data_IF_859882442382
#
_entry.id   IF_859882442382
#
_cell.length_a   1.000
_cell.length_b   1.000
_cell.length_c   1.000
_cell.angle_alpha   90.00
_cell.angle_beta   90.00
_cell.angle_gamma   90.00
#
_symmetry.space_group_name_H-M   'P 1'
#
loop_
_entity.id
_entity.type
_entity.pdbx_description
1 polymer ?
#
# COMPACT_ATOMS: atom_id res chain seq x y z
N UNK A 1 49.56 46.73 -5.83
CA UNK A 1 49.52 46.58 -3.83
C UNK A 1 48.31 45.15 -4.22
N UNK A 2 48.73 43.81 -3.77
CA UNK A 2 48.34 42.84 -3.90
C UNK A 2 47.78 42.56 -2.30
N UNK A 3 46.48 42.35 -2.00
CA UNK A 3 45.75 42.27 -0.95
C UNK A 3 45.02 40.52 -1.02
N UNK A 4 45.93 40.07 0.01
CA UNK A 4 45.85 38.45 0.02
C UNK A 4 44.67 38.24 1.11
N UNK A 5 44.03 37.78 0.49
CA UNK A 5 42.67 37.76 1.55
C UNK A 5 43.01 36.02 1.93
N UNK A 6 43.22 36.07 3.48
CA UNK A 6 43.29 35.30 4.20
C UNK A 6 41.84 34.15 4.47
N UNK A 7 42.00 32.81 3.72
CA UNK A 7 41.32 32.03 3.69
C UNK A 7 40.95 31.60 5.25
N UNK A 8 39.97 31.49 6.68
CA UNK A 8 39.57 31.08 7.59
C UNK A 8 39.70 29.06 7.04
N UNK A 9 40.54 28.76 7.58
CA UNK A 9 40.75 27.26 7.83
C UNK A 9 39.57 27.01 9.46
N UNK A 10 38.48 26.19 9.13
CA UNK A 10 38.22 25.66 10.59
C UNK A 10 36.60 25.60 9.96
N UNK A 11 35.92 24.78 9.23
CA UNK A 11 34.43 24.43 9.36
C UNK A 11 35.11 22.67 9.17
N UNK A 12 34.18 22.19 9.82
CA UNK A 12 34.60 20.57 10.03
C UNK A 12 33.65 20.38 9.13
N UNK A 13 33.93 19.47 8.12
CA UNK A 13 33.42 18.86 6.83
C UNK A 13 32.58 17.89 8.10
N UNK A 14 31.77 17.56 8.91
CA UNK A 14 30.59 16.74 9.14
C UNK A 14 30.45 15.89 7.45
N UNK A 15 31.28 14.63 7.54
CA UNK A 15 30.67 14.17 6.09
C UNK A 15 29.37 13.29 6.42
N UNK A 16 28.91 14.16 5.67
CA UNK A 16 26.88 13.20 5.50
C UNK A 16 27.30 11.65 5.60
N UNK A 17 27.18 10.79 6.74
CA UNK A 17 27.20 8.93 6.40
C UNK A 17 26.00 9.14 5.35
N UNK A 18 26.38 7.89 4.40
CA UNK A 18 25.98 7.44 3.45
C UNK A 18 24.28 6.67 4.35
N UNK A 19 23.29 7.09 3.59
CA UNK A 19 22.01 5.90 4.19
C UNK A 19 22.52 4.50 4.41
N UNK A 20 23.29 3.76 3.77
CA UNK A 20 23.30 2.51 4.46
C UNK A 20 24.37 2.28 5.72
N UNK A 21 24.98 3.99 6.44
CA UNK A 21 25.89 3.57 7.36
C UNK A 21 24.81 4.09 8.46
N UNK A 22 23.48 4.65 8.12
CA UNK A 22 22.90 5.28 9.43
C UNK A 22 22.18 3.89 10.17
N UNK A 23 22.28 4.20 11.28
CA UNK A 23 21.49 3.71 12.41
C UNK A 23 19.62 3.18 12.04
N UNK A 24 19.26 2.32 12.74
CA UNK A 24 18.03 2.41 12.42
C UNK A 24 17.11 3.61 12.82
N UNK A 25 17.92 4.22 14.08
CA UNK A 25 17.43 5.57 14.55
C UNK A 25 17.59 6.84 14.14
N UNK A 26 18.55 6.57 13.22
CA UNK A 26 18.93 7.36 12.52
C UNK A 26 18.51 7.43 11.02
N UNK A 27 18.13 6.72 10.42
CA UNK A 27 17.54 6.68 9.32
C UNK A 27 15.67 6.89 9.83
N UNK A 28 15.63 6.43 10.73
CA UNK A 28 13.65 7.01 11.49
C UNK A 28 13.72 8.69 11.88
N UNK A 29 15.11 9.01 12.28
CA UNK A 29 15.26 10.41 12.63
C UNK A 29 14.84 11.29 10.92
N UNK A 30 16.03 11.00 10.24
CA UNK A 30 15.56 11.31 8.56
C UNK A 30 14.17 11.29 8.11
N UNK A 31 13.84 9.93 8.35
CA UNK A 31 12.68 9.92 7.69
C UNK A 31 11.21 10.81 8.30
N UNK A 32 11.33 10.79 9.62
CA UNK A 32 10.54 12.18 10.80
C UNK A 32 10.69 13.27 10.23
N UNK A 33 11.91 13.69 9.31
CA UNK A 33 12.42 15.44 9.58
C UNK A 33 11.71 15.47 8.31
N UNK A 34 11.64 14.38 7.47
CA UNK A 34 11.11 14.48 6.23
C UNK A 34 9.36 14.47 6.26
N UNK A 35 8.97 13.65 6.92
CA UNK A 35 7.47 13.37 7.12
C UNK A 35 6.87 14.80 7.87
N UNK A 36 7.69 15.39 8.63
CA UNK A 36 7.48 16.15 9.23
C UNK A 36 7.19 18.04 8.25
N UNK A 37 7.89 17.75 6.99
CA UNK A 37 8.41 18.83 6.31
C UNK A 37 6.60 19.05 5.42
N UNK A 38 5.85 20.29 5.76
CA UNK A 38 5.22 20.59 4.61
C UNK A 38 5.60 20.43 3.35
N UNK A 39 4.25 20.80 2.30
CA UNK A 39 4.52 20.78 1.09
C UNK A 39 4.33 22.03 1.04
N UNK A 40 5.22 22.53 -0.24
CA UNK A 40 5.79 23.69 -1.16
C UNK A 40 4.18 24.08 -1.91
N UNK A 41 3.19 24.10 -1.47
CA UNK A 41 2.29 24.36 -2.01
C UNK A 41 1.20 26.27 -1.05
N UNK A 42 0.60 26.67 -1.57
CA UNK A 42 -0.13 27.93 -1.46
C UNK A 42 -1.29 27.54 -0.08
N UNK A 43 -0.36 27.85 1.07
CA UNK A 43 -1.53 27.51 2.49
C UNK A 43 -2.76 28.64 2.36
N UNK A 44 -3.92 28.57 2.62
CA UNK A 44 -5.13 29.85 2.56
C UNK A 44 -4.67 30.63 3.96
N UNK A 45 -3.80 30.05 4.78
CA UNK A 45 -3.40 31.59 5.79
C UNK A 45 -1.64 30.88 6.39
N UNK A 46 -0.79 31.83 6.99
CA UNK A 46 0.37 31.26 7.50
C UNK A 46 -0.03 30.29 8.97
N UNK A 47 -1.14 30.21 9.65
CA UNK A 47 -2.26 29.33 11.03
C UNK A 47 -1.92 28.22 10.05
N UNK A 48 -2.68 28.07 8.85
CA UNK A 48 -3.15 27.01 8.42
C UNK A 48 -1.87 25.79 7.78
N UNK A 49 -0.77 26.51 7.85
CA UNK A 49 0.57 26.06 7.80
C UNK A 49 1.08 25.36 9.40
N UNK A 50 0.65 26.36 10.04
CA UNK A 50 1.50 25.51 11.35
C UNK A 50 0.80 24.99 12.02
N UNK A 51 -0.57 24.82 11.44
CA UNK A 51 -1.67 23.80 11.87
C UNK A 51 -1.27 22.05 11.35
N UNK A 52 -0.88 22.28 9.90
CA UNK A 52 -0.33 21.18 8.83
C UNK A 52 1.06 20.50 9.89
N UNK A 53 1.26 21.32 10.29
CA UNK A 53 2.76 20.71 10.79
C UNK A 53 2.87 20.38 12.60
N UNK A 54 1.34 21.07 13.00
CA UNK A 54 1.57 20.97 14.08
C UNK A 54 0.53 19.52 14.26
N UNK A 55 -0.94 19.07 13.49
CA UNK A 55 -1.38 17.70 13.20
C UNK A 55 -0.81 16.57 13.13
N UNK A 56 0.69 16.77 11.69
CA UNK A 56 1.53 15.82 11.35
C UNK A 56 2.44 15.33 12.59
N UNK A 57 3.13 16.32 13.95
CA UNK A 57 3.88 16.14 14.90
C UNK A 57 2.87 15.39 15.91
N UNK A 58 1.51 16.02 15.92
CA UNK A 58 0.80 14.70 16.89
C UNK A 58 1.01 13.70 16.57
N UNK A 59 0.96 13.06 15.51
CA UNK A 59 1.28 11.46 15.32
C UNK A 59 2.44 11.31 14.89
N UNK A 60 3.11 11.85 14.48
CA UNK A 60 4.88 11.30 14.68
C UNK A 60 5.13 11.09 16.19
N UNK A 61 4.54 11.94 17.31
CA UNK A 61 4.34 11.48 18.52
C UNK A 61 4.29 10.76 18.64
N UNK A 62 2.83 10.71 18.84
CA UNK A 62 1.84 9.38 19.32
C UNK A 62 2.77 7.97 18.77
N UNK A 63 2.85 7.76 17.37
CA UNK A 63 3.75 6.60 17.32
C UNK A 63 5.33 6.23 17.26
N UNK A 64 5.76 6.93 17.90
CA UNK A 64 6.92 7.11 18.47
C UNK A 64 6.34 7.18 20.09
N UNK A 65 5.71 6.72 20.56
CA UNK A 65 5.34 6.24 22.11
C UNK A 65 6.08 7.48 22.95
N UNK A 66 5.58 8.94 22.40
CA UNK A 66 5.88 9.82 22.66
C UNK A 66 4.54 11.06 23.04
N UNK A 67 4.14 11.60 24.41
CA UNK A 67 3.04 12.12 24.80
C UNK A 67 2.91 13.03 23.90
N UNK A 68 1.81 13.08 22.69
CA UNK A 68 1.61 14.41 22.23
C UNK A 68 0.88 15.59 22.63
N UNK A 69 0.83 16.52 22.52
CA UNK A 69 -0.38 18.15 22.53
C UNK A 69 -1.78 17.93 23.52
N UNK A 70 -2.51 17.01 22.34
CA UNK A 70 -3.50 16.12 22.34
C UNK A 70 -3.63 14.89 22.01
N UNK A 71 -4.92 14.09 22.20
CA UNK A 71 -5.20 12.75 21.19
C UNK A 71 -5.08 13.04 20.12
N UNK A 72 -4.31 12.33 19.27
CA UNK A 72 -4.87 12.46 17.36
C UNK A 72 -6.22 12.09 17.12
N UNK A 73 -6.47 12.71 16.16
CA UNK A 73 -8.27 12.27 16.01
C UNK A 73 -7.84 11.96 14.28
N UNK A 74 -7.98 10.66 14.07
CA UNK A 74 -8.06 9.97 12.74
C UNK A 74 -9.54 9.15 12.68
N UNK A 75 -10.38 9.60 11.74
CA UNK A 75 -11.56 8.97 11.51
C UNK A 75 -11.36 8.21 10.07
N UNK A 76 -11.42 6.98 9.78
CA UNK A 76 -11.81 6.07 8.71
C UNK A 76 -12.99 6.68 8.49
N UNK A 77 -13.71 7.47 7.74
CA UNK A 77 -15.40 7.62 7.75
C UNK A 77 -15.66 6.75 6.53
N UNK A 78 -14.71 5.85 5.59
CA UNK A 78 -14.97 5.47 4.40
C UNK A 78 -16.13 6.01 3.19
N UNK A 79 -17.67 5.65 2.98
CA UNK A 79 -18.27 6.29 2.56
C UNK A 79 -19.53 7.21 2.60
N UNK A 80 -19.16 7.84 4.29
CA UNK A 80 -20.05 8.68 4.90
C UNK A 80 -20.71 9.37 4.37
N UNK A 81 -19.42 10.11 4.15
CA UNK A 81 -19.21 11.49 3.19
C UNK A 81 -20.87 11.84 1.91
N UNK A 82 -20.49 10.76 1.12
CA UNK A 82 -21.78 10.49 -0.09
C UNK A 82 -22.94 10.51 0.55
N UNK A 83 -23.01 9.71 1.70
CA UNK A 83 -24.55 9.07 2.51
C UNK A 83 -24.80 10.52 3.13
N UNK A 84 -24.23 11.45 3.65
CA UNK A 84 -24.52 12.27 4.25
C UNK A 84 -24.70 13.88 3.01
N UNK A 85 -24.91 13.65 1.79
CA UNK A 85 -25.35 14.19 0.82
C UNK A 85 -26.31 13.68 0.21
N UNK A 86 -27.05 12.45 0.63
CA UNK A 86 -27.35 11.85 -0.48
C UNK A 86 -27.23 11.12 -1.69
N UNK A 87 -25.67 10.83 -1.66
CA UNK A 87 -25.53 9.53 -3.12
C UNK A 87 -24.84 8.91 -2.38
N UNK A 88 -24.87 8.03 -3.39
CA UNK A 88 -24.71 6.31 -3.20
C UNK A 88 -23.12 5.87 -3.71
N UNK A 89 -22.57 4.84 -3.35
CA UNK A 89 -20.81 4.72 -3.42
C UNK A 89 -20.89 4.71 -5.22
N UNK A 90 -22.00 4.27 -5.72
CA UNK A 90 -21.95 3.74 -7.29
C UNK A 90 -22.21 5.26 -8.38
N UNK A 91 -22.49 6.44 -7.50
CA UNK A 91 -22.36 7.77 -8.42
C UNK A 91 -21.13 8.09 -8.59
N UNK A 92 -19.98 8.18 -7.10
CA UNK A 92 -18.80 8.54 -7.15
C UNK A 92 -18.17 7.72 -7.71
N UNK A 93 -18.48 6.20 -7.98
CA UNK A 93 -17.41 5.28 -9.11
C UNK A 93 -17.39 5.65 -10.00
N UNK A 94 -18.53 6.10 -10.77
CA UNK A 94 -18.81 6.41 -12.11
C UNK A 94 -18.93 7.91 -12.58
N UNK A 95 -19.10 8.93 -11.73
CA UNK A 95 -18.82 10.20 -11.79
C UNK A 95 -17.77 10.67 -10.99
N UNK A 96 -16.32 10.79 -11.05
CA UNK A 96 -15.68 11.46 -10.22
C UNK A 96 -15.85 12.88 -9.27
N UNK A 97 -16.60 13.64 -10.54
CA UNK A 97 -16.75 15.20 -10.18
C UNK A 97 -17.50 15.45 -9.07
N UNK A 98 -18.52 14.16 -8.40
CA UNK A 98 -19.04 14.55 -7.39
C UNK A 98 -17.76 14.17 -5.92
N UNK A 99 -16.69 13.62 -6.81
CA UNK A 99 -15.95 13.08 -4.98
C UNK A 99 -15.43 14.48 -4.32
N UNK A 100 -15.05 16.03 -4.99
CA UNK A 100 -14.40 16.72 -4.48
C UNK A 100 -15.53 17.77 -3.77
N UNK A 101 -17.04 17.95 -4.26
CA UNK A 101 -17.72 18.44 -4.23
C UNK A 101 -18.28 17.81 -2.67
N UNK A 102 -17.86 16.66 -2.58
CA UNK A 102 -18.63 16.17 -1.06
C UNK A 102 -17.84 15.62 0.01
N UNK A 103 -16.26 15.66 -0.20
CA UNK A 103 -15.05 15.53 0.79
C UNK A 103 -14.86 16.94 1.04
N UNK A 104 -14.69 17.77 0.20
CA UNK A 104 -14.05 19.15 0.28
C UNK A 104 -15.49 19.91 1.22
N UNK A 105 -16.54 19.57 1.29
CA UNK A 105 -17.69 20.34 2.23
C UNK A 105 -17.53 19.37 3.18
N UNK A 106 -17.63 17.70 3.45
CA UNK A 106 -17.36 16.85 4.96
C UNK A 106 -16.23 17.70 5.58
N UNK A 107 -15.03 17.62 5.06
CA UNK A 107 -13.59 17.56 5.76
C UNK A 107 -13.87 19.22 6.41
N UNK A 108 -14.85 20.23 5.99
CA UNK A 108 -15.04 21.52 6.60
C UNK A 108 -16.07 21.25 7.47
N UNK A 109 -16.34 20.45 7.86
CA UNK A 109 -17.94 20.54 8.93
C UNK A 109 -17.61 19.42 10.08
N UNK A 110 -16.06 19.00 9.97
CA UNK A 110 -15.84 17.89 11.18
C UNK A 110 -14.34 18.78 11.45
N UNK A 111 -13.57 18.64 12.61
CA UNK A 111 -12.64 18.83 13.30
C UNK A 111 -12.35 17.18 12.92
N UNK A 112 -10.90 17.43 12.31
CA UNK A 112 -10.33 16.25 12.55
C UNK A 112 -8.56 16.21 12.21
N UNK A 113 -7.59 15.36 12.74
CA UNK A 113 -6.22 15.91 12.48
C UNK A 113 -5.51 15.20 10.96
N UNK A 114 -6.39 14.57 10.17
CA UNK A 114 -5.90 13.37 9.20
C UNK A 114 -6.88 13.55 8.15
N UNK A 115 -6.71 14.26 6.93
CA UNK A 115 -7.86 13.90 5.82
C UNK A 115 -7.50 12.77 5.44
N UNK A 116 -8.60 11.70 5.71
CA UNK A 116 -8.47 10.68 4.81
C UNK A 116 -9.41 10.57 3.28
N UNK A 117 -8.25 9.96 2.29
CA UNK A 117 -8.35 10.17 1.29
C UNK A 117 -9.27 9.42 0.47
N UNK A 118 -10.14 9.99 -0.39
CA UNK A 118 -11.24 9.41 -1.35
C UNK A 118 -10.78 7.87 -1.89
N UNK A 119 -9.65 7.55 -2.32
CA UNK A 119 -9.41 6.48 -2.78
C UNK A 119 -9.07 5.47 -1.55
N UNK A 120 -9.01 5.57 -0.69
CA UNK A 120 -9.74 4.19 -0.17
C UNK A 120 -11.41 4.16 0.40
N UNK A 121 -11.83 5.06 -0.07
CA UNK A 121 -13.75 4.72 -0.22
C UNK A 121 -14.30 4.62 -1.61
N UNK A 122 -13.73 5.18 -2.49
CA UNK A 122 -14.40 5.12 -4.14
C UNK A 122 -13.49 4.84 -4.74
N UNK A 123 -13.64 3.23 -5.25
CA UNK A 123 -13.03 2.56 -6.34
C UNK A 123 -13.32 3.37 -7.85
N UNK A 124 -12.48 3.28 -8.81
CA UNK A 124 -12.69 3.77 -10.07
C UNK A 124 -13.30 2.71 -10.87
N UNK A 125 -14.10 2.52 -11.40
CA UNK A 125 -15.75 2.01 -11.16
C UNK A 125 -15.38 1.47 -12.51
N UNK A 126 -15.07 2.49 -13.38
CA UNK A 126 -14.86 2.70 -14.86
C UNK A 126 -13.40 1.94 -15.25
N UNK A 127 -13.27 2.12 -14.49
CA UNK A 127 -11.15 1.66 -14.72
C UNK A 127 -11.44 -0.04 -14.70
N UNK A 128 -11.89 -0.31 -13.54
CA UNK A 128 -12.44 -2.23 -12.76
C UNK A 128 -13.26 -2.69 -13.80
N UNK A 129 -14.19 -2.28 -14.66
CA UNK A 129 -15.01 -2.80 -15.62
C UNK A 129 -13.83 -3.06 -17.48
N UNK A 130 -13.26 -1.82 -17.82
CA UNK A 130 -12.83 -2.21 -18.75
C UNK A 130 -11.92 -2.76 -18.32
N UNK A 131 -10.63 -3.51 -17.51
CA UNK A 131 -10.01 -4.30 -17.11
C UNK A 131 -10.26 -6.00 -16.82
N UNK A 132 -12.11 -5.82 -16.51
CA UNK A 132 -12.26 -6.80 -16.54
C UNK A 132 -11.85 -7.54 -15.20
N UNK A 133 -12.33 -6.67 -13.63
CA UNK A 133 -12.08 -6.96 -12.39
C UNK A 133 -12.98 -8.01 -11.79
N UNK A 134 -11.94 -9.23 -11.17
CA UNK A 134 -12.74 -10.33 -10.83
C UNK A 134 -12.35 -10.57 -9.26
N UNK A 135 -11.26 -9.30 -8.62
CA UNK A 135 -11.02 -9.49 -7.09
C UNK A 135 -11.94 -8.70 -6.28
N UNK A 136 -12.73 -7.62 -6.72
CA UNK A 136 -13.80 -7.28 -6.58
C UNK A 136 -14.87 -7.25 -6.55
N UNK A 137 -16.15 -7.24 -6.06
CA UNK A 137 -17.63 -6.93 -6.00
C UNK A 137 -17.63 -5.65 -5.68
N UNK A 138 -18.59 -4.73 -6.47
CA UNK A 138 -19.10 -3.55 -5.81
C UNK A 138 -19.84 -3.07 -6.94
N UNK A 139 -20.85 -1.74 -6.30
CA UNK A 139 -22.14 -1.38 -6.93
C UNK A 139 -22.04 -1.38 -8.32
N UNK A 140 -23.04 -2.31 -8.93
CA UNK A 140 -23.21 -2.45 -10.31
C UNK A 140 -22.61 -4.26 -10.78
N UNK A 141 -21.54 -3.57 -9.94
CA UNK A 141 -20.95 -5.11 -10.36
C UNK A 141 -20.42 -6.54 -9.25
N UNK A 142 -22.01 -7.51 -9.12
CA UNK A 142 -22.20 -8.15 -8.07
C UNK A 142 -22.62 -8.26 -7.23
N UNK A 143 -22.86 -5.99 -6.74
CA UNK A 143 -23.71 -5.99 -5.68
C UNK A 143 -24.59 -5.03 -6.16
N UNK A 144 -25.82 -4.69 -5.47
CA UNK A 144 -26.46 -4.00 -5.16
C UNK A 144 -26.27 -2.31 -5.47
N UNK A 145 -27.02 -1.65 -6.17
CA UNK A 145 -26.46 -0.15 -7.06
C UNK A 145 -26.79 0.48 -5.21
N UNK A 146 -27.15 0.43 -4.56
CA UNK A 146 -27.13 1.17 -2.92
C UNK A 146 -26.21 0.36 -2.15
N UNK A 147 -25.21 -0.63 -2.04
CA UNK A 147 -24.26 -1.16 -1.46
C UNK A 147 -23.22 -0.17 -1.00
N UNK A 148 -23.06 -1.00 0.55
CA UNK A 148 -22.42 0.52 0.65
C UNK A 148 -20.69 -0.01 1.14
N UNK A 149 -19.87 0.45 0.11
CA UNK A 149 -18.94 0.02 0.14
C UNK A 149 -18.87 -1.07 -0.79
N UNK A 150 -17.16 -1.98 -1.10
CA UNK A 150 -16.71 -2.69 -1.71
C UNK A 150 -16.57 -3.87 -1.21
N UNK A 151 -16.46 -5.25 -1.70
CA UNK A 151 -16.10 -6.67 -1.16
C UNK A 151 -14.80 -7.04 -1.85
N UNK A 152 -13.90 -8.03 -1.75
CA UNK A 152 -13.03 -8.53 -1.83
C UNK A 152 -13.56 -9.51 -2.25
N UNK A 153 -13.11 -10.41 -3.49
CA UNK A 153 -13.37 -11.55 -3.95
C UNK A 153 -12.33 -12.40 -3.62
N UNK A 154 -12.63 -13.42 -2.52
CA UNK A 154 -12.00 -14.44 -2.36
C UNK A 154 -11.94 -15.39 -3.47
N UNK A 155 -10.70 -15.86 -3.67
CA UNK A 155 -10.39 -17.69 -4.92
C UNK A 155 -9.60 -17.96 -4.69
N UNK A 156 -9.62 -19.11 -5.32
CA UNK A 156 -8.36 -20.02 -5.53
C UNK A 156 -7.73 -19.63 -6.99
N UNK A 157 -6.96 -18.55 -6.90
CA UNK A 157 -6.12 -17.95 -7.98
C UNK A 157 -5.36 -18.00 -7.89
N UNK A 158 -4.16 -19.56 -7.43
CA UNK A 158 -3.10 -20.62 -7.81
C UNK A 158 -3.64 -22.10 -6.95
N UNK A 159 -2.88 -22.82 -8.06
CA UNK A 159 -3.54 -24.16 -7.60
C UNK A 159 -2.45 -24.65 -6.01
N UNK A 160 -2.30 -25.60 -5.90
CA UNK A 160 -1.23 -25.90 -4.89
C UNK A 160 0.15 -26.56 -5.44
N UNK A 161 -0.32 -27.27 -6.35
CA UNK A 161 1.23 -27.89 -7.79
C UNK A 161 2.03 -26.72 -8.17
N UNK A 162 1.50 -24.95 -7.85
CA UNK A 162 1.74 -24.02 -8.85
C UNK A 162 3.15 -23.15 -7.56
N UNK A 163 3.30 -24.02 -6.75
CA UNK A 163 4.20 -23.43 -5.78
C UNK A 163 5.58 -22.80 -6.38
N UNK A 164 6.45 -24.09 -6.94
CA UNK A 164 7.31 -24.29 -7.65
C UNK A 164 7.61 -23.05 -8.65
N UNK A 165 6.51 -23.03 -9.46
CA UNK A 165 6.37 -21.58 -10.53
C UNK A 165 6.51 -20.53 -9.73
N UNK A 166 6.06 -20.21 -8.54
CA UNK A 166 6.00 -18.80 -7.65
C UNK A 166 7.00 -18.86 -7.20
N UNK A 167 7.84 -19.64 -6.94
CA UNK A 167 9.41 -19.45 -6.08
C UNK A 167 10.49 -19.17 -7.23
N UNK A 168 10.14 -20.12 -8.18
CA UNK A 168 10.85 -19.57 -9.13
C UNK A 168 11.30 -18.69 -9.55
N UNK A 169 9.67 -17.63 -10.14
CA UNK A 169 10.05 -16.69 -10.47
C UNK A 169 8.35 -15.58 -10.14
N UNK A 170 8.30 -15.13 -9.29
CA UNK A 170 7.43 -14.58 -8.58
C UNK A 170 6.66 -13.55 -9.87
N UNK A 171 7.49 -12.36 -10.29
CA UNK A 171 7.15 -11.49 -11.00
C UNK A 171 6.35 -12.15 -12.62
N UNK A 172 7.47 -13.39 -13.00
CA UNK A 172 6.72 -14.28 -14.14
C UNK A 172 5.26 -14.97 -13.77
N UNK A 173 5.16 -15.86 -12.35
CA UNK A 173 4.22 -16.15 -11.91
C UNK A 173 2.97 -14.71 -12.02
N UNK A 174 3.01 -13.78 -11.17
CA UNK A 174 2.36 -12.85 -11.67
C UNK A 174 1.68 -12.81 -12.61
N UNK A 175 2.70 -11.96 -13.60
CA UNK A 175 2.33 -11.47 -15.23
C UNK A 175 1.26 -12.90 -16.13
N UNK A 176 1.71 -13.94 -16.17
CA UNK A 176 1.49 -14.78 -17.07
C UNK A 176 0.41 -16.21 -16.42
N UNK A 177 0.23 -16.17 -15.22
CA UNK A 177 -0.93 -16.75 -14.41
C UNK A 177 -1.79 -16.43 -13.19
N UNK A 178 -1.27 -15.39 -12.42
CA UNK A 178 -2.09 -14.72 -11.43
C UNK A 178 -3.04 -13.62 -12.11
N UNK A 179 -2.24 -12.91 -12.64
CA UNK A 179 -2.98 -11.24 -13.26
C UNK A 179 -4.17 -12.27 -14.34
N UNK A 180 -3.90 -12.64 -15.19
CA UNK A 180 -4.86 -13.42 -16.23
C UNK A 180 -6.36 -13.81 -15.53
N UNK A 181 -5.71 -14.51 -14.23
CA UNK A 181 -7.09 -15.23 -13.86
C UNK A 181 -7.55 -14.08 -13.05
N UNK A 182 -7.11 -12.96 -13.06
CA UNK A 182 -8.34 -11.95 -12.05
C UNK A 182 -8.65 -10.50 -13.06
N UNK A 183 -8.28 -10.42 -13.78
CA UNK A 183 -8.27 -9.59 -14.85
C UNK A 183 -8.52 -10.25 -16.23
N UNK A 184 -9.94 -9.79 -16.88
CA UNK A 184 -10.15 -10.75 -18.31
C UNK A 184 -9.08 -10.21 -19.14
N UNK A 185 -8.75 -8.69 -18.52
CA UNK A 185 -7.82 -8.16 -20.13
C UNK A 185 -6.79 -8.47 -20.06
N UNK A 186 -6.00 -9.14 -19.24
CA UNK A 186 -4.64 -9.76 -18.90
C UNK A 186 -4.61 -11.25 -19.63
N UNK A 187 -5.84 -11.72 -20.19
CA UNK A 187 -5.86 -12.96 -20.72
C UNK A 187 -4.88 -13.76 -21.58
N UNK A 188 -4.61 -12.72 -22.47
CA UNK A 188 -3.30 -13.28 -23.38
C UNK A 188 -2.02 -13.59 -22.99
N UNK A 189 -1.67 -12.78 -22.09
CA UNK A 189 -0.86 -12.68 -21.18
C UNK A 189 -0.36 -14.09 -20.92
N UNK A 190 -1.15 -15.17 -20.53
CA UNK A 190 -1.18 -16.82 -20.28
C UNK A 190 0.17 -17.21 -21.83
N UNK A 191 0.24 -16.94 -22.84
CA UNK A 191 0.43 -17.34 -23.78
C UNK A 191 1.64 -16.87 -24.83
N UNK A 192 2.52 -15.78 -23.67
CA UNK A 192 3.73 -14.81 -24.25
C UNK A 192 4.63 -15.77 -23.18
N UNK A 193 5.32 -15.68 -24.13
CA UNK A 193 7.14 -16.64 -23.08
C UNK A 193 7.52 -15.88 -22.58
N UNK A 194 8.02 -16.29 -21.30
CA UNK A 194 8.81 -15.70 -20.01
C UNK A 194 9.55 -14.22 -20.77
N UNK A 195 9.87 -13.07 -20.13
CA UNK A 195 10.83 -12.46 -20.57
C UNK A 195 12.39 -12.84 -20.78
N UNK A 196 12.62 -13.49 -19.67
CA UNK A 196 14.19 -14.45 -19.78
C UNK A 196 14.58 -15.36 -21.03
N UNK A 197 13.34 -15.51 -21.94
CA UNK A 197 13.71 -16.27 -23.10
C UNK A 197 14.39 -15.41 -24.26
N UNK A 198 14.16 -13.87 -23.85
CA UNK A 198 14.37 -13.12 -24.95
C UNK A 198 16.37 -13.21 -24.49
N UNK A 199 17.46 -13.89 -25.75
CA UNK A 199 18.57 -14.70 -25.11
C UNK A 199 19.52 -13.71 -26.53
N UNK A 200 18.47 -13.87 -27.22
CA UNK A 200 19.41 -13.86 -28.90
C UNK A 200 18.49 -13.48 -29.60
N UNK A 201 18.56 -12.80 -31.03
CA UNK A 201 17.68 -12.28 -31.91
C UNK A 201 16.30 -12.37 -31.64
N UNK A 202 16.19 -11.07 -30.87
CA UNK A 202 14.46 -10.94 -29.70
C UNK A 202 13.45 -10.91 -30.93
N UNK A 203 13.55 -10.17 -32.35
CA UNK A 203 12.25 -10.01 -33.19
C UNK A 203 11.58 -10.98 -33.19
N UNK A 204 11.77 -12.04 -32.50
CA UNK A 204 10.46 -12.97 -32.92
C UNK A 204 9.09 -12.88 -31.89
N UNK A 205 10.02 -12.52 -30.91
CA UNK A 205 9.35 -12.20 -29.52
C UNK A 205 7.97 -11.10 -29.71
N UNK A 206 8.51 -10.41 -30.36
CA UNK A 206 7.82 -8.98 -30.64
C UNK A 206 6.50 -9.70 -31.41
N UNK A 207 6.59 -10.48 -32.35
CA UNK A 207 5.40 -11.20 -33.08
C UNK A 207 4.18 -11.54 -32.04
N UNK A 208 4.15 -11.82 -30.89
CA UNK A 208 3.55 -11.81 -29.78
C UNK A 208 2.24 -10.91 -29.72
N UNK A 209 2.89 -9.42 -29.87
CA UNK A 209 1.89 -8.16 -29.33
C UNK A 209 1.18 -7.93 -31.09
N UNK A 210 1.54 -8.63 -32.05
CA UNK A 210 0.92 -7.86 -33.24
C UNK A 210 -0.37 -9.18 -33.29
N UNK A 211 -0.53 -10.18 -32.58
CA UNK A 211 -1.78 -11.15 -31.95
C UNK A 211 -3.51 -10.39 -31.94
N UNK A 212 -4.02 -10.16 -32.28
CA UNK A 212 -5.28 -9.22 -32.25
C UNK A 212 -5.85 -9.05 -30.87
N UNK A 213 -5.52 -10.35 -29.95
CA UNK A 213 -6.02 -10.14 -28.62
C UNK A 213 -5.15 -9.46 -27.93
N UNK A 214 -3.83 -9.49 -28.17
CA UNK A 214 -2.93 -9.01 -27.12
C UNK A 214 -2.79 -7.37 -27.49
N UNK A 215 -3.01 -6.94 -29.02
CA UNK A 215 -3.31 -5.86 -29.59
C UNK A 215 -4.31 -5.14 -28.84
N UNK A 216 -5.19 -5.75 -28.35
CA UNK A 216 -6.84 -5.19 -27.72
C UNK A 216 -6.49 -5.23 -26.33
N UNK A 217 -5.73 -6.00 -25.75
CA UNK A 217 -5.60 -5.47 -24.77
C UNK A 217 -4.57 -4.60 -23.94
N UNK A 218 -3.60 -4.55 -24.61
CA UNK A 218 -2.72 -3.44 -24.77
C UNK A 218 -3.80 -1.77 -25.30
N UNK A 219 -4.56 -2.00 -26.04
CA UNK A 219 -5.15 -1.24 -26.29
C UNK A 219 -6.45 -0.12 -24.74
N UNK A 220 -6.75 -1.86 -24.39
CA UNK A 220 -7.41 -1.75 -23.02
C UNK A 220 -6.67 -1.17 -21.68
N UNK A 221 -5.45 -1.57 -21.55
CA UNK A 221 -4.47 -1.05 -20.56
C UNK A 221 -4.58 0.43 -20.93
N UNK A 222 -3.92 1.05 -22.20
CA UNK A 222 -4.05 2.37 -22.59
C UNK A 222 -5.39 3.23 -21.71
N UNK A 223 -5.87 2.67 -22.24
CA UNK A 223 -7.19 3.67 -22.29
C UNK A 223 -8.30 3.28 -20.67
N UNK A 224 -7.81 2.46 -19.94
CA UNK A 224 -8.02 2.11 -18.46
C UNK A 224 -6.70 2.82 -17.59
N UNK A 225 -5.32 3.32 -18.13
CA UNK A 225 -4.25 4.04 -17.78
C UNK A 225 -4.77 5.31 -17.92
N UNK A 226 -5.50 5.74 -18.91
CA UNK A 226 -6.16 7.41 -18.73
C UNK A 226 -7.24 7.53 -18.19
N UNK A 227 -8.20 6.74 -17.91
CA UNK A 227 -9.19 7.20 -16.83
C UNK A 227 -8.97 6.88 -15.71
N UNK A 228 -8.09 6.09 -15.49
CA UNK A 228 -7.02 6.01 -13.78
C UNK A 228 -6.82 7.40 -13.73
N UNK A 229 -5.89 8.04 -14.38
CA UNK A 229 -5.21 9.37 -14.47
C UNK A 229 -6.13 10.53 -13.86
N UNK A 230 -7.70 10.41 -14.91
CA UNK A 230 -8.48 11.46 -14.29
C UNK A 230 -9.12 11.04 -13.21
N UNK A 231 -9.59 9.90 -12.65
CA UNK A 231 -9.58 9.50 -11.16
C UNK A 231 -8.90 10.33 -10.35
N UNK A 232 -7.09 9.63 -10.22
CA UNK A 232 -6.02 10.32 -9.55
C UNK A 232 -6.20 11.65 -9.54
N UNK A 233 -6.30 12.45 -10.51
CA UNK A 233 -6.09 14.08 -10.56
C UNK A 233 -7.38 14.53 -9.68
N UNK A 234 -8.49 14.13 -9.21
CA UNK A 234 -9.85 14.31 -8.70
C UNK A 234 -9.68 14.06 -7.25
N UNK A 235 -8.61 12.65 -6.87
CA UNK A 235 -8.43 12.30 -5.53
C UNK A 235 -7.22 13.31 -5.14
N UNK A 236 -6.57 13.64 -5.85
CA UNK A 236 -5.34 14.44 -6.09
C UNK A 236 -5.50 15.74 -5.46
N UNK A 237 -6.89 16.57 -6.34
CA UNK A 237 -6.80 17.51 -5.99
C UNK A 237 -7.86 17.70 -4.58
N UNK A 238 -8.46 16.56 -3.92
CA UNK A 238 -8.67 16.92 -2.67
C UNK A 238 -8.11 16.66 -1.80
N UNK A 239 -6.80 15.84 -1.74
CA UNK A 239 -5.83 15.92 -1.04
C UNK A 239 -4.60 17.32 -0.64
N UNK A 240 -5.08 18.23 -1.90
CA UNK A 240 -4.15 19.81 -1.94
C UNK A 240 -4.65 20.58 -1.20
N UNK A 241 -6.31 20.61 -1.53
CA UNK A 241 -7.62 21.36 -0.83
C UNK A 241 -7.20 21.38 0.59
N UNK A 242 -7.04 20.21 1.18
CA UNK A 242 -7.16 19.18 2.45
C UNK A 242 -6.02 19.83 2.93
N UNK A 243 -4.73 19.80 2.37
CA UNK A 243 -3.49 20.25 2.59
C UNK A 243 -3.66 21.83 2.82
N UNK A 244 -4.17 22.42 2.21
CA UNK A 244 -3.96 23.98 2.14
C UNK A 244 -4.80 24.31 3.39
N UNK A 245 -6.02 24.23 3.69
CA UNK A 245 -6.65 23.95 5.05
C UNK A 245 -5.55 23.58 6.32
N UNK A 246 -4.50 23.32 5.67
CA UNK A 246 -3.93 22.88 7.42
C UNK A 246 -4.19 21.40 7.78
N UNK A 247 -4.85 20.79 6.94
CA UNK A 247 -5.30 19.53 7.01
C UNK A 247 -4.40 18.26 6.58
N UNK A 248 -3.58 17.64 6.77
CA UNK A 248 -2.77 16.52 6.64
C UNK A 248 -2.83 15.22 5.72
N UNK A 249 -2.64 14.53 4.66
CA UNK A 249 -3.09 13.24 4.31
C UNK A 249 -1.76 12.33 4.93
N UNK A 250 -1.94 11.77 5.79
CA UNK A 250 -0.61 10.72 6.77
C UNK A 250 -0.29 10.69 5.17
N UNK A 251 1.55 10.78 5.52
CA UNK A 251 2.21 9.91 4.17
C UNK A 251 2.51 8.29 5.03
N UNK A 252 2.18 7.42 3.53
CA UNK A 252 1.97 6.11 4.02
C UNK A 252 2.94 5.45 3.07
N UNK A 253 3.78 4.07 3.34
CA UNK A 253 4.53 3.56 2.78
C UNK A 253 2.78 2.66 1.31
N UNK A 254 2.14 2.90 1.85
CA UNK A 254 0.40 2.02 1.59
C UNK A 254 0.21 0.82 2.84
N UNK A 255 -0.81 0.10 1.84
CA UNK A 255 -0.86 -1.41 2.46
C UNK A 255 -0.11 -2.34 2.69
N UNK A 256 0.60 -3.18 2.80
CA UNK A 256 1.13 -4.20 2.78
C UNK A 256 0.73 -5.62 3.45
N UNK A 257 0.93 -6.62 3.14
CA UNK A 257 0.09 -7.86 4.28
C UNK A 257 1.56 -8.88 4.55
N UNK A 258 0.92 -9.51 5.47
CA UNK A 258 1.77 -10.40 5.92
C UNK A 258 2.09 -11.67 5.02
N UNK A 259 3.30 -11.99 4.81
CA UNK A 259 3.58 -12.86 3.83
C UNK A 259 2.17 -14.16 3.64
N UNK A 260 1.99 -14.87 4.77
CA UNK A 260 1.13 -15.45 4.87
C UNK A 260 -0.43 -14.95 4.10
N UNK A 261 -0.82 -13.86 4.77
CA UNK A 261 -2.06 -13.54 4.09
C UNK A 261 -2.10 -12.85 2.51
N UNK A 262 -0.50 -12.95 1.89
CA UNK A 262 -0.33 -12.73 0.89
C UNK A 262 -0.81 -14.03 -0.20
N UNK A 263 -0.21 -15.04 0.43
CA UNK A 263 -0.71 -16.26 -0.47
C UNK A 263 -2.54 -16.71 0.01
N UNK A 264 -2.81 -16.60 1.74
CA UNK A 264 -3.59 -16.91 1.35
C UNK A 264 -4.81 -16.52 1.46
N UNK A 265 -4.88 -14.66 0.99
CA UNK A 265 -6.07 -13.74 0.56
C UNK A 265 -5.25 -13.97 -0.98
N UNK A 266 -4.40 -13.40 -1.52
CA UNK A 266 -4.14 -13.24 -2.78
C UNK A 266 -4.23 -14.52 -3.63
N UNK A 267 -3.61 -15.49 -3.45
CA UNK A 267 -3.38 -16.39 -4.28
C UNK A 267 -4.27 -17.56 -4.10
N UNK A 268 -4.27 -18.63 -3.15
CA UNK A 268 -4.89 -20.00 -2.47
C UNK A 268 -6.03 -19.72 -2.07
N UNK A 269 -7.36 -18.53 -1.36
CA UNK A 269 -7.95 -18.52 -0.63
C UNK A 269 -7.65 -19.54 0.86
N UNK A 270 -8.62 -18.78 1.34
CA UNK A 270 -8.70 -19.59 2.77
C UNK A 270 -8.72 -21.29 2.76
N UNK A 271 -9.43 -21.75 2.58
CA UNK A 271 -9.32 -23.05 2.18
C UNK A 271 -8.54 -23.92 1.49
N UNK A 272 -7.50 -23.54 0.51
CA UNK A 272 -6.03 -23.57 -0.28
C UNK A 272 -5.57 -23.22 1.23
N UNK A 273 -4.77 -22.38 1.58
CA UNK A 273 -4.01 -22.23 2.31
C UNK A 273 -3.86 -23.19 3.77
N UNK A 274 -5.24 -23.48 4.49
CA UNK A 274 -5.31 -24.00 5.36
C UNK A 274 -4.76 -25.62 4.94
N UNK A 275 -5.19 -26.20 3.67
CA UNK A 275 -4.51 -27.46 3.35
C UNK A 275 -2.72 -27.40 3.23
N UNK A 276 -2.47 -26.03 2.70
CA UNK A 276 -1.07 -26.37 2.29
C UNK A 276 -0.02 -25.88 3.27
N UNK A 277 -0.55 -25.76 4.57
CA UNK A 277 0.16 -26.15 6.00
C UNK A 277 0.49 -27.70 6.15
N UNK A 278 -0.40 -28.40 5.51
CA UNK A 278 -0.65 -29.90 5.88
C UNK A 278 0.23 -30.51 4.55
N UNK A 279 0.16 -30.21 3.25
CA UNK A 279 0.19 -30.84 2.30
C UNK A 279 1.33 -29.91 1.40
N UNK A 280 2.12 -28.99 2.01
CA UNK A 280 2.64 -28.11 1.04
C UNK A 280 3.73 -27.57 2.12
N UNK A 281 4.29 -27.51 3.32
CA UNK A 281 4.45 -26.75 4.73
C UNK A 281 5.98 -26.26 3.92
N UNK A 282 6.69 -26.99 3.76
CA UNK A 282 8.16 -26.42 3.09
C UNK A 282 8.48 -25.72 1.86
N UNK A 283 7.21 -25.95 0.95
CA UNK A 283 6.83 -24.77 -0.17
C UNK A 283 6.34 -23.41 0.22
N UNK A 284 5.19 -23.59 0.85
CA UNK A 284 4.92 -22.37 1.82
C UNK A 284 5.77 -21.56 2.36
N UNK A 285 6.68 -21.76 3.20
CA UNK A 285 7.57 -21.65 4.15
C UNK A 285 8.89 -20.64 3.06
N UNK A 286 9.36 -21.58 1.61
CA UNK A 286 10.21 -20.59 0.81
C UNK A 286 9.35 -19.75 -0.17
N UNK A 287 8.07 -19.85 -0.32
CA UNK A 287 7.35 -18.96 -0.88
C UNK A 287 7.31 -17.99 -0.21
N UNK A 288 6.99 -17.80 0.80
CA UNK A 288 6.50 -16.71 2.01
C UNK A 288 7.90 -16.35 2.59
N UNK A 289 8.93 -16.99 2.57
CA UNK A 289 10.62 -16.23 2.74
C UNK A 289 10.93 -15.40 1.44
N UNK A 290 10.77 -15.83 -0.31
CA UNK A 290 10.65 -15.11 -1.03
C UNK A 290 9.47 -13.59 -0.91
N UNK A 291 8.93 -13.95 -0.65
CA UNK A 291 7.48 -12.57 -0.67
C UNK A 291 8.18 -11.54 -0.05
N UNK A 292 8.84 -12.30 0.88
CA UNK A 292 8.82 -11.37 2.33
C UNK A 292 10.28 -10.21 2.36
N UNK A 293 10.99 -10.85 1.49
CA UNK A 293 12.47 -9.86 0.26
C UNK A 293 11.45 -8.76 -0.48
N UNK A 294 10.65 -9.62 -1.47
CA UNK A 294 9.86 -8.32 -2.15
C UNK A 294 8.76 -7.17 -1.75
N UNK A 295 8.54 -7.49 -0.41
CA UNK A 295 7.43 -6.88 0.36
C UNK A 295 8.18 -5.47 0.49
N UNK A 296 9.22 -5.83 1.57
CA UNK A 296 10.05 -5.58 2.12
C UNK A 296 10.94 -4.24 1.43
N UNK A 297 11.48 -4.55 -0.43
CA UNK A 297 11.42 -4.01 -1.24
C UNK A 297 10.54 -2.77 -1.71
N UNK A 298 9.35 -3.42 -1.82
CA UNK A 298 7.94 -2.64 -2.36
C UNK A 298 8.00 -1.52 -1.25
N UNK A 299 7.93 -1.63 -0.03
CA UNK A 299 7.02 -0.80 1.07
C UNK A 299 7.88 0.15 1.17
N UNK A 300 9.59 -0.41 1.24
CA UNK A 300 11.04 0.74 1.33
C UNK A 300 10.83 1.61 0.35
N UNK A 301 10.61 1.31 -0.60
CA UNK A 301 10.73 2.22 -2.15
C UNK A 301 9.41 3.14 -2.32
N UNK A 302 8.23 2.64 -1.85
CA UNK A 302 6.58 3.21 -1.83
C UNK A 302 7.14 4.47 -0.17
N UNK A 303 7.68 4.51 0.37
CA UNK A 303 7.69 4.82 1.44
C UNK A 303 9.10 6.23 0.93
N UNK A 304 9.82 5.99 0.50
CA UNK A 304 10.93 6.70 -0.49
C UNK A 304 10.51 8.08 -1.31
N UNK A 305 9.20 7.41 -2.43
CA UNK A 305 8.79 7.98 -3.08
C UNK A 305 7.48 8.94 -2.26
N UNK A 306 6.99 8.50 -1.47
CA UNK A 306 6.01 9.33 -0.71
C UNK A 306 6.60 10.07 0.38
N UNK A 307 7.81 9.86 0.89
CA UNK A 307 8.25 10.29 1.88
C UNK A 307 7.63 9.88 3.40
N UNK A 308 6.54 8.67 2.92
CA UNK A 308 6.30 8.23 4.24
C UNK A 308 7.30 7.81 5.23
N UNK A 309 6.26 7.45 6.74
CA UNK A 309 7.26 7.18 8.13
C UNK A 309 6.58 5.62 8.21
N UNK A 310 5.06 5.28 7.85
CA UNK A 310 4.47 4.33 8.04
C UNK A 310 4.23 3.39 7.33
N UNK A 311 3.93 1.96 7.50
CA UNK A 311 3.29 0.73 6.87
C UNK A 311 2.79 -0.10 7.42
N UNK A 312 1.12 -0.14 7.02
CA UNK A 312 0.09 -0.76 7.59
C UNK A 312 0.12 -2.24 6.96
N UNK A 313 -0.10 -2.80 7.92
CA UNK A 313 -0.73 -4.09 8.09
C UNK A 313 -2.11 -5.01 8.42
N UNK A 314 -2.68 -4.80 7.16
CA UNK A 314 -4.02 -5.54 7.63
C UNK A 314 -3.87 -7.03 7.69
N UNK A 315 -3.95 -7.49 8.82
CA UNK A 315 -3.78 -8.92 9.80
C UNK A 315 -4.85 -9.70 9.05
N UNK A 316 -4.78 -10.59 9.27
CA UNK A 316 -6.45 -11.69 8.42
C UNK A 316 -6.24 -12.85 8.96
N UNK A 317 -4.91 -13.63 8.75
CA UNK A 317 -5.61 -15.41 9.11
C UNK A 317 -4.24 -15.50 10.08
N UNK A 318 -3.97 -14.39 10.52
CA UNK A 318 -3.12 -14.90 11.93
C UNK A 318 -4.27 -14.86 13.42
N UNK A 319 -5.07 -14.73 13.25
CA UNK A 319 -6.41 -13.93 14.40
C UNK A 319 -6.19 -15.62 15.13
N UNK A 320 -6.26 -15.34 16.82
CA UNK A 320 -6.81 -16.40 17.41
C UNK A 320 -7.66 -17.26 17.12
N UNK A 321 -8.78 -16.79 16.50
CA UNK A 321 -9.76 -17.64 16.05
C UNK A 321 -9.40 -18.35 14.83
N UNK A 322 -8.37 -18.00 13.94
CA UNK A 322 -8.11 -18.67 12.51
C UNK A 322 -7.15 -19.65 12.60
N UNK A 323 -6.15 -19.53 13.38
CA UNK A 323 -5.33 -20.81 13.62
C UNK A 323 -4.66 -20.48 15.12
N UNK A 324 -3.82 -22.25 15.36
CA UNK A 324 -3.56 -21.85 16.70
C UNK A 324 -2.33 -21.07 16.71
N UNK A 325 -2.30 -21.21 18.06
CA UNK A 325 -0.84 -20.46 18.70
C UNK A 325 0.34 -21.15 18.43
N UNK A 326 0.69 -22.22 17.58
CA UNK A 326 1.65 -23.02 17.46
C UNK A 326 1.59 -23.31 16.08
N UNK A 327 0.36 -22.91 15.36
CA UNK A 327 0.80 -22.91 13.46
C UNK A 327 1.02 -21.70 13.42
N UNK A 328 0.46 -20.68 14.34
CA UNK A 328 1.28 -18.97 14.02
C UNK A 328 2.55 -18.94 14.23
N UNK A 329 3.17 -19.28 15.23
CA UNK A 329 4.56 -19.58 15.84
C UNK A 329 5.20 -19.96 14.56
N UNK A 330 4.72 -20.65 13.69
CA UNK A 330 5.68 -22.01 12.73
C UNK A 330 5.54 -21.50 11.13
N UNK A 331 4.02 -20.68 11.17
CA UNK A 331 3.56 -20.60 9.84
C UNK A 331 3.56 -18.86 9.03
N UNK A 332 3.18 -18.18 10.14
CA UNK A 332 2.71 -17.16 10.05
C UNK A 332 3.69 -16.15 10.39
N UNK A 333 4.29 -16.12 11.77
CA UNK A 333 5.17 -15.14 12.49
C UNK A 333 6.39 -15.19 11.74
N UNK A 334 6.81 -16.16 11.15
CA UNK A 334 8.85 -16.07 10.89
C UNK A 334 8.69 -14.85 9.96
N UNK A 335 7.53 -15.15 8.77
CA UNK A 335 7.79 -14.44 7.79
C UNK A 335 7.55 -13.07 7.77
N UNK A 336 6.16 -13.00 8.87
CA UNK A 336 6.00 -11.53 9.53
C UNK A 336 7.11 -10.84 9.89
N UNK A 337 7.54 -11.20 11.12
CA UNK A 337 8.46 -10.98 11.83
C UNK A 337 9.99 -10.80 11.09
N UNK A 338 9.99 -11.16 9.74
CA UNK A 338 11.09 -10.87 8.84
C UNK A 338 10.75 -9.63 8.33
N UNK A 339 9.70 -9.21 7.68
CA UNK A 339 9.23 -8.00 6.74
C UNK A 339 9.22 -7.05 7.98
N UNK A 340 8.69 -7.59 8.75
CA UNK A 340 9.00 -6.12 10.09
C UNK A 340 10.52 -5.43 10.44
N UNK A 341 11.14 -6.56 10.74
CA UNK A 341 12.37 -6.23 10.69
C UNK A 341 13.26 -5.75 10.11
N UNK A 342 12.89 -5.93 8.56
CA UNK A 342 13.19 -5.21 7.17
C UNK A 342 13.04 -3.83 7.34
N UNK A 343 11.91 -3.54 7.45
CA UNK A 343 11.24 -2.40 7.58
C UNK A 343 12.02 -1.64 9.22
N UNK A 344 12.39 -1.56 10.24
CA UNK A 344 12.23 -1.28 11.01
C UNK A 344 13.69 -1.69 10.74
N UNK A 345 14.75 -2.02 9.91
CA UNK A 345 15.97 -1.43 9.85
C UNK A 345 15.90 -0.47 8.82
N UNK A 346 15.12 -0.15 8.17
CA UNK A 346 14.85 1.32 6.93
C UNK A 346 14.40 2.34 7.84
N UNK A 347 14.30 2.27 9.28
CA UNK A 347 13.46 3.41 9.73
C UNK A 347 12.33 3.61 10.12
N UNK A 348 11.31 2.63 9.52
CA UNK A 348 10.02 2.62 9.02
C UNK A 348 9.41 1.85 10.32
N UNK A 349 8.06 2.83 10.40
CA UNK A 349 7.26 2.17 11.80
C UNK A 349 6.30 1.05 10.50
N UNK A 350 6.08 0.01 11.65
CA UNK A 350 4.98 -0.59 11.46
C UNK A 350 3.77 -0.50 12.04
N UNK A 351 2.41 -0.29 11.24
CA UNK A 351 1.27 -0.09 11.97
C UNK A 351 0.40 -1.91 12.05
N UNK A 352 0.13 -2.40 12.99
CA UNK A 352 -0.78 -3.69 12.89
C UNK A 352 -1.77 -3.35 13.02
N UNK A 353 -2.91 -3.58 12.00
CA UNK A 353 -4.08 -3.24 11.75
C UNK A 353 -4.36 -4.87 11.96
N UNK A 354 -5.23 -5.30 13.81
CA UNK A 354 -5.53 -6.57 13.38
C UNK A 354 -7.13 -6.84 13.17
N UNK A 355 -7.64 -7.51 12.19
CA UNK A 355 -8.72 -8.00 11.69
C UNK A 355 -9.10 -9.17 12.76
N UNK A 356 -9.45 -8.91 13.90
CA UNK A 356 -9.94 -10.38 14.56
C UNK A 356 -9.19 -10.02 16.07
N UNK A 357 -9.41 -11.31 16.75
CA UNK A 357 -8.59 -11.32 18.18
C UNK A 357 -7.01 -11.93 17.92
N UNK A 358 -6.11 -10.67 18.32
CA UNK A 358 -4.66 -11.16 18.33
C UNK A 358 -4.08 -11.20 20.03
N UNK A 359 -5.13 -11.57 20.88
CA UNK A 359 -4.25 -11.53 22.22
C UNK A 359 -3.72 -12.36 23.03
N UNK A 360 -3.50 -13.31 22.42
CA UNK A 360 -2.78 -14.79 22.63
C UNK A 360 -1.17 -14.26 21.64
N UNK A 361 -1.19 -13.33 20.95
CA UNK A 361 0.21 -12.86 20.42
C UNK A 361 1.23 -11.85 20.52
N UNK A 362 0.26 -10.97 21.74
CA UNK A 362 0.86 -9.70 22.08
C UNK A 362 2.09 -9.77 22.46
N UNK A 363 2.92 -11.04 23.22
CA UNK A 363 3.79 -11.10 23.44
C UNK A 363 4.52 -11.48 22.58
N UNK A 364 4.76 -11.85 21.45
CA UNK A 364 5.48 -12.30 20.07
C UNK A 364 5.56 -10.32 19.49
N UNK A 365 4.47 -9.25 19.33
CA UNK A 365 5.12 -8.06 19.30
C UNK A 365 5.71 -7.39 20.07
N UNK A 366 5.59 -7.39 20.95
CA UNK A 366 6.35 -6.85 22.50
C UNK A 366 7.93 -6.96 21.78
N UNK A 367 8.25 -8.10 21.10
CA UNK A 367 9.36 -8.35 21.25
C UNK A 367 10.23 -6.96 20.26
N UNK A 368 9.65 -6.43 19.64
CA UNK A 368 10.18 -5.30 18.51
C UNK A 368 10.57 -4.36 19.48
N UNK A 369 11.72 -3.59 18.97
CA UNK A 369 12.30 -2.30 19.86
C UNK A 369 10.89 -0.92 19.51
N UNK A 370 10.54 -0.14 21.29
CA UNK A 370 9.45 0.37 21.56
C UNK A 370 9.58 1.40 20.81
N UNK A 371 8.18 1.55 20.21
CA UNK A 371 7.74 3.06 19.21
C UNK A 371 8.26 2.35 17.64
N UNK A 372 8.49 1.46 17.08
CA UNK A 372 8.49 0.74 15.83
C UNK A 372 7.41 0.24 15.16
N UNK A 373 6.48 -0.59 16.13
CA UNK A 373 5.41 -1.13 15.59
C UNK A 373 4.13 -0.90 16.96
#
# INVERSE_FOLDING_TARGET
KKKQIQRKKGENKVTEKNWNQLTHEEKRAERVKRWLEPPDIPFVSPQAKKDYVARLKRFADAYRMKKPDRVPVDVPFGDLPLKWKGYTLKDAMYNYDLIPQVWNEFMTKFEMDTFPAPAMSVLPGRVYDMVGCHLYKYPGNGLPDNALGFQFAEGEYMMGDEYDALIKDPSDFWVRTYLPRVFTSFGPYRNISPFTSIVELPGGYFANYAVPEMQKTLKTFMEAGEEFLKYSAVVGSCVEEAAKLGIPTPKTGGLDKAPFDTIGDTLRGTQGIMKDIYRHPDKLHIAMDRLADIQIEQAVNACNASGGLLVTFPLHKGADSFMSRKQFEVFYWPSLRKVINGLIDEGLIVFLFAEGSYMERLDMVNEFPKGTV
#
